data_IF_440785289702
#
_entry.id   IF_440785289702
#
_cell.length_a   1.000
_cell.length_b   1.000
_cell.length_c   1.000
_cell.angle_alpha   90.00
_cell.angle_beta   90.00
_cell.angle_gamma   90.00
#
_symmetry.space_group_name_H-M   'P 1'
#
loop_
_entity.id
_entity.type
_entity.pdbx_description
1 polymer ?
#
# COMPACT_ATOMS: atom_id res chain seq x y z
N UNK A 1 -33.08 -19.45 -5.81
CA UNK A 1 -31.53 -19.14 -6.35
C UNK A 1 -30.67 -18.04 -5.67
N UNK A 2 -31.15 -16.80 -5.43
CA UNK A 2 -29.96 -15.74 -4.86
C UNK A 2 -29.38 -16.19 -3.87
N UNK A 3 -30.26 -16.99 -2.84
CA UNK A 3 -29.83 -17.49 -1.57
C UNK A 3 -28.19 -18.39 -1.34
N UNK A 4 -28.63 -19.17 -2.49
CA UNK A 4 -27.90 -20.17 -2.73
C UNK A 4 -26.34 -19.89 -3.21
N UNK A 5 -27.06 -18.71 -4.33
CA UNK A 5 -25.63 -18.31 -4.63
C UNK A 5 -24.69 -17.57 -3.43
N UNK A 6 -25.52 -16.73 -2.81
CA UNK A 6 -25.39 -16.12 -1.64
C UNK A 6 -23.83 -17.33 -0.53
N UNK A 7 -24.56 -17.99 -0.14
CA UNK A 7 -24.20 -19.19 0.88
C UNK A 7 -22.66 -19.57 0.34
N UNK A 8 -22.71 -19.50 -1.50
CA UNK A 8 -21.43 -20.80 -1.91
C UNK A 8 -20.60 -19.44 -1.74
N UNK A 9 -20.81 -18.28 -1.90
CA UNK A 9 -19.73 -16.77 -1.94
C UNK A 9 -19.16 -17.16 -0.47
N UNK A 10 -20.23 -16.97 0.17
CA UNK A 10 -19.48 -17.21 1.92
C UNK A 10 -18.63 -18.16 1.81
N UNK A 11 -19.09 -19.46 1.47
CA UNK A 11 -17.85 -20.44 1.65
C UNK A 11 -16.68 -20.37 0.89
N UNK A 12 -16.70 -19.75 -0.46
CA UNK A 12 -15.50 -19.28 -0.90
C UNK A 12 -14.84 -18.18 -0.59
N UNK A 13 -15.26 -17.26 0.40
CA UNK A 13 -14.70 -16.36 1.13
C UNK A 13 -14.11 -17.08 2.26
N UNK A 14 -14.46 -17.85 3.07
CA UNK A 14 -14.41 -18.50 3.96
C UNK A 14 -12.88 -19.40 3.95
N UNK A 15 -12.93 -20.11 2.88
CA UNK A 15 -12.18 -21.25 2.08
C UNK A 15 -11.02 -20.37 1.70
N UNK A 16 -10.87 -19.31 0.49
CA UNK A 16 -9.62 -18.04 0.44
C UNK A 16 -9.19 -17.29 1.52
N UNK A 17 -9.90 -17.30 2.94
CA UNK A 17 -9.54 -16.55 4.20
C UNK A 17 -8.43 -17.90 4.89
N UNK A 18 -8.96 -19.01 4.71
CA UNK A 18 -8.30 -20.35 5.40
C UNK A 18 -6.79 -20.81 4.81
N UNK A 19 -7.11 -20.75 3.06
CA UNK A 19 -5.64 -20.63 2.60
C UNK A 19 -4.64 -19.51 2.59
N UNK A 20 -5.07 -18.52 2.80
CA UNK A 20 -4.23 -17.10 2.56
C UNK A 20 -3.65 -17.26 4.10
N UNK A 21 -3.73 -17.57 4.80
CA UNK A 21 -3.53 -17.48 6.59
C UNK A 21 -2.78 -19.03 7.02
N UNK A 22 -3.18 -19.78 6.06
CA UNK A 22 -2.13 -20.62 5.75
C UNK A 22 -0.96 -20.66 4.53
N UNK A 23 -0.94 -19.19 4.29
CA UNK A 23 0.04 -19.39 3.43
C UNK A 23 0.64 -19.39 1.86
N UNK A 24 -0.88 -20.03 1.40
CA UNK A 24 -0.48 -20.58 0.27
C UNK A 24 -0.57 -19.71 -0.71
N UNK A 25 0.07 -19.62 -2.15
CA UNK A 25 -0.09 -18.51 -3.41
C UNK A 25 -1.57 -17.57 -3.27
N UNK A 26 -0.97 -16.30 -2.97
CA UNK A 26 -2.51 -15.77 -2.80
C UNK A 26 -3.15 -15.53 -4.23
N UNK A 27 -2.19 -15.28 -5.39
CA UNK A 27 -2.75 -15.33 -7.23
C UNK A 27 -3.06 -16.55 -7.05
N UNK A 28 -2.61 -18.10 -6.85
CA UNK A 28 -3.12 -19.28 -7.64
C UNK A 28 -4.89 -19.57 -6.34
N UNK A 29 -4.95 -19.32 -5.41
CA UNK A 29 -5.83 -19.04 -4.31
C UNK A 29 -6.88 -18.05 -4.86
N UNK A 30 -6.59 -16.90 -5.23
CA UNK A 30 -7.78 -15.93 -5.72
C UNK A 30 -8.32 -16.71 -7.31
N UNK A 31 -7.09 -16.84 -8.22
CA UNK A 31 -7.70 -16.69 -9.29
C UNK A 31 -8.07 -18.27 -9.60
N UNK A 32 -8.05 -20.00 -8.94
CA UNK A 32 -8.85 -20.56 -9.17
C UNK A 32 -9.90 -20.46 -8.29
N UNK A 33 -10.26 -20.21 -7.02
CA UNK A 33 -11.18 -19.84 -6.17
C UNK A 33 -12.29 -18.79 -7.81
N UNK A 34 -11.78 -17.76 -8.19
CA UNK A 34 -12.85 -16.93 -8.75
C UNK A 34 -13.00 -17.65 -10.16
N UNK A 35 -12.58 -18.53 -10.71
CA UNK A 35 -12.66 -19.58 -11.98
C UNK A 35 -13.71 -20.63 -11.64
N UNK A 36 -13.57 -21.53 -10.38
CA UNK A 36 -14.56 -22.26 -9.48
C UNK A 36 -15.51 -21.70 -9.29
N UNK A 37 -16.10 -20.70 -9.08
CA UNK A 37 -17.22 -19.67 -8.72
C UNK A 37 -18.29 -19.56 -9.55
N UNK A 38 -16.96 -18.91 -10.89
CA UNK A 38 -17.77 -18.97 -12.03
C UNK A 38 -18.56 -19.66 -12.90
N UNK A 39 -17.35 -21.05 -12.88
CA UNK A 39 -18.11 -22.24 -13.18
C UNK A 39 -19.71 -22.97 -12.61
N UNK A 40 -19.61 -22.37 -11.26
CA UNK A 40 -20.30 -23.49 -10.36
C UNK A 40 -21.53 -22.20 -11.16
N UNK A 41 -21.43 -20.85 -11.28
CA UNK A 41 -22.33 -19.85 -11.51
C UNK A 41 -23.19 -20.32 -13.21
N UNK A 42 -21.90 -20.41 -13.85
CA UNK A 42 -22.79 -21.10 -15.09
C UNK A 42 -23.93 -22.21 -14.97
N UNK A 43 -23.22 -23.43 -14.48
CA UNK A 43 -24.20 -24.48 -13.75
C UNK A 43 -25.40 -24.59 -13.35
N UNK A 44 -25.42 -23.24 -12.52
CA UNK A 44 -26.70 -22.75 -12.18
C UNK A 44 -27.56 -21.83 -12.50
N UNK A 45 -27.14 -21.48 -13.75
CA UNK A 45 -28.10 -20.58 -14.61
C UNK A 45 -27.75 -19.44 -14.38
N UNK A 46 -26.96 -18.50 -13.93
CA UNK A 46 -26.58 -17.45 -13.09
C UNK A 46 -25.82 -16.86 -14.71
N UNK A 47 -25.65 -15.59 -14.52
CA UNK A 47 -24.75 -14.60 -15.79
C UNK A 47 -22.94 -14.40 -14.78
N UNK A 48 -22.57 -14.47 -15.95
CA UNK A 48 -21.22 -14.29 -15.78
C UNK A 48 -20.82 -13.65 -16.38
N UNK A 49 -19.45 -12.38 -16.09
CA UNK A 49 -19.51 -11.11 -17.02
C UNK A 49 -19.25 -10.92 -18.06
N UNK A 50 -19.47 -10.58 -18.95
CA UNK A 50 -19.55 -10.29 -20.48
C UNK A 50 -18.17 -9.79 -20.82
N UNK A 51 -18.11 -10.28 -22.00
CA UNK A 51 -16.65 -10.10 -22.49
C UNK A 51 -16.86 -9.43 -24.18
N UNK A 52 -15.91 -8.67 -24.18
CA UNK A 52 -16.08 -7.73 -25.94
C UNK A 52 -15.79 -8.50 -26.43
N UNK A 53 -15.10 -9.36 -26.76
CA UNK A 53 -15.19 -10.58 -27.65
C UNK A 53 -15.28 -11.78 -27.06
N UNK A 54 -16.54 -12.14 -27.03
CA UNK A 54 -17.02 -14.08 -26.71
C UNK A 54 -16.72 -14.82 -27.45
N UNK A 55 -16.06 -16.19 -26.98
CA UNK A 55 -15.26 -17.33 -27.67
C UNK A 55 -17.03 -18.19 -28.49
N UNK A 56 -17.59 -17.90 -28.45
CA UNK A 56 -19.08 -18.85 -28.58
C UNK A 56 -18.99 -20.15 -27.30
N UNK A 57 -18.58 -19.86 -26.55
CA UNK A 57 -18.69 -21.15 -25.39
C UNK A 57 -18.27 -20.95 -24.22
N UNK A 58 -19.03 -20.82 -23.54
CA UNK A 58 -19.22 -20.11 -22.31
C UNK A 58 -18.27 -20.27 -21.20
N UNK A 59 -17.74 -21.50 -21.30
CA UNK A 59 -16.50 -22.56 -20.79
C UNK A 59 -15.45 -22.02 -20.79
N UNK A 60 -15.43 -21.54 -21.70
CA UNK A 60 -14.54 -20.39 -22.67
C UNK A 60 -13.80 -19.65 -21.88
N UNK A 61 -15.38 -18.60 -22.30
CA UNK A 61 -15.42 -17.35 -21.94
C UNK A 61 -14.96 -17.04 -20.44
N UNK A 62 -15.00 -17.73 -19.42
CA UNK A 62 -14.08 -17.67 -18.23
C UNK A 62 -12.87 -17.19 -18.18
N UNK A 63 -12.50 -18.49 -18.88
CA UNK A 63 -10.32 -18.27 -19.20
C UNK A 63 -10.08 -16.85 -20.09
N UNK A 64 -11.04 -16.51 -21.31
CA UNK A 64 -10.76 -15.64 -21.87
C UNK A 64 -10.96 -14.18 -21.01
N UNK A 65 -11.58 -14.26 -19.76
CA UNK A 65 -11.74 -12.55 -19.37
C UNK A 65 -10.31 -12.53 -17.98
N UNK A 66 -9.59 -13.66 -17.86
CA UNK A 66 -8.09 -13.59 -17.82
C UNK A 66 -7.26 -12.92 -18.72
N UNK A 67 -7.49 -13.57 -20.14
CA UNK A 67 -6.83 -12.66 -21.15
C UNK A 67 -6.83 -11.06 -21.06
N UNK A 68 -8.77 -10.90 -21.11
CA UNK A 68 -9.18 -9.54 -21.01
C UNK A 68 -8.54 -8.78 -19.80
N UNK A 69 -8.20 -9.24 -19.07
CA UNK A 69 -8.10 -8.54 -17.50
C UNK A 69 -6.57 -8.42 -17.19
N UNK A 70 -5.89 -8.99 -18.57
CA UNK A 70 -4.57 -9.24 -18.51
C UNK A 70 -4.31 -7.92 -19.42
N UNK A 71 -4.51 -7.43 -20.75
CA UNK A 71 -4.81 -6.72 -21.87
C UNK A 71 -5.12 -5.32 -21.16
N UNK A 72 -6.08 -5.36 -20.39
CA UNK A 72 -6.78 -3.83 -19.75
C UNK A 72 -5.68 -3.70 -18.69
N UNK A 73 -5.71 -4.41 -17.84
CA UNK A 73 -5.21 -3.66 -16.57
C UNK A 73 -3.82 -4.08 -16.34
N UNK A 74 -3.12 -4.75 -17.20
CA UNK A 74 -1.70 -4.39 -17.73
C UNK A 74 -1.08 -3.81 -18.40
N UNK A 75 -1.85 -2.81 -18.95
CA UNK A 75 -1.72 -1.71 -19.87
C UNK A 75 -1.88 -0.62 -19.40
N UNK A 76 -3.20 -0.14 -18.42
CA UNK A 76 -3.14 0.65 -17.63
C UNK A 76 -2.49 0.50 -16.51
N UNK A 77 -3.15 0.50 -15.08
CA UNK A 77 -2.63 0.65 -13.51
C UNK A 77 -1.38 -0.32 -14.01
N UNK A 78 -1.16 -1.77 -14.66
CA UNK A 78 -0.37 -2.71 -14.42
C UNK A 78 0.89 -1.99 -14.97
N UNK A 79 1.06 -1.04 -16.17
CA UNK A 79 2.13 -0.37 -16.30
C UNK A 79 2.68 1.04 -15.60
N UNK A 80 1.46 1.61 -14.85
CA UNK A 80 2.13 2.59 -14.33
C UNK A 80 2.79 1.75 -12.75
N UNK A 81 2.33 0.82 -12.05
CA UNK A 81 2.81 0.36 -11.00
C UNK A 81 4.29 -0.20 -11.38
N UNK A 82 4.33 -1.36 -12.30
CA UNK A 82 5.50 -1.27 -12.50
C UNK A 82 6.65 -0.50 -13.00
N UNK A 83 6.33 0.91 -13.86
CA UNK A 83 7.32 2.01 -14.08
C UNK A 83 7.27 2.84 -12.62
N UNK A 84 6.20 2.45 -11.93
CA UNK A 84 7.04 3.10 -10.40
C UNK A 84 7.89 2.07 -9.68
N UNK A 85 7.67 0.89 -9.53
CA UNK A 85 8.50 -0.48 -8.75
C UNK A 85 9.96 -0.31 -9.59
N UNK A 86 9.85 -0.35 -10.77
CA UNK A 86 11.67 -0.12 -11.64
C UNK A 86 11.87 1.17 -11.00
N UNK A 87 11.46 2.52 -11.35
CA UNK A 87 12.16 3.30 -10.73
C UNK A 87 12.37 3.58 -8.80
N UNK A 88 12.01 3.49 -8.25
CA UNK A 88 11.74 3.06 -6.82
C UNK A 88 13.52 1.92 -6.77
N UNK A 89 13.46 1.01 -7.44
CA UNK A 89 14.31 -0.10 -7.31
C UNK A 89 15.91 1.22 -7.96
N UNK A 90 15.59 1.04 -9.13
CA UNK A 90 16.56 2.56 -9.32
C UNK A 90 17.25 3.51 -8.78
N UNK A 91 16.16 4.17 -8.03
CA UNK A 91 16.81 5.07 -7.05
C UNK A 91 17.68 4.63 -5.57
N UNK A 92 16.84 3.60 -5.33
CA UNK A 92 18.08 2.28 -4.12
C UNK A 92 19.80 2.63 -4.69
N UNK A 93 19.78 1.75 -6.41
CA UNK A 93 20.41 1.34 -6.69
C UNK A 93 21.77 2.15 -6.84
N UNK A 94 21.19 3.66 -7.47
CA UNK A 94 21.99 4.47 -7.68
C UNK A 94 22.56 5.40 -5.98
N UNK A 95 22.02 4.77 -5.14
CA UNK A 95 22.05 5.21 -3.23
C UNK A 95 21.35 6.75 -3.03
N UNK A 96 20.37 7.24 -3.89
CA UNK A 96 19.65 8.56 -3.97
C UNK A 96 18.53 8.30 -2.92
N UNK A 97 18.07 6.91 -2.69
CA UNK A 97 16.96 7.02 -1.36
C UNK A 97 17.79 6.90 -0.32
N UNK A 98 18.65 6.51 0.06
CA UNK A 98 19.98 6.84 1.07
C UNK A 98 20.19 8.37 1.74
N UNK A 99 20.34 8.81 0.41
CA UNK A 99 20.89 10.51 0.44
C UNK A 99 19.28 11.32 0.95
N UNK A 100 18.19 10.90 0.36
CA UNK A 100 17.02 11.29 0.74
C UNK A 100 17.11 11.55 2.31
N UNK A 101 16.86 9.89 2.64
CA UNK A 101 16.72 9.57 4.02
C UNK A 101 17.64 9.89 5.13
N UNK A 102 19.03 10.59 4.82
CA UNK A 102 19.70 10.96 5.28
C UNK A 102 19.61 12.79 5.59
N UNK A 103 19.01 13.66 4.45
CA UNK A 103 19.00 14.69 4.81
C UNK A 103 17.64 14.72 5.82
N UNK A 104 16.77 14.10 5.37
CA UNK A 104 15.39 14.64 6.22
C UNK A 104 14.99 13.83 7.39
N UNK A 105 16.59 13.40 8.05
CA UNK A 105 16.48 12.47 9.43
C UNK A 105 17.30 13.89 10.29
N UNK A 106 18.33 15.02 9.24
CA UNK A 106 18.84 16.09 9.77
C UNK A 106 17.93 16.55 11.09
N UNK A 107 16.97 17.34 10.85
CA UNK A 107 16.51 18.16 11.19
C UNK A 107 16.54 17.81 12.78
N UNK A 108 16.07 16.00 12.96
CA UNK A 108 15.38 15.54 14.28
C UNK A 108 16.87 15.61 15.62
N UNK A 109 18.28 16.37 15.07
CA UNK A 109 19.00 16.24 15.63
C UNK A 109 19.07 17.32 16.54
N UNK A 110 17.86 18.53 16.37
CA UNK A 110 17.65 19.55 17.15
C UNK A 110 17.10 19.15 18.84
N UNK A 111 16.67 17.92 18.50
CA UNK A 111 15.77 17.64 19.61
C UNK A 111 16.04 16.45 20.76
N UNK A 112 17.49 16.28 20.25
CA UNK A 112 17.96 15.29 20.80
C UNK A 112 17.91 14.58 22.32
N UNK A 113 17.77 15.86 23.44
CA UNK A 113 17.09 16.02 24.84
C UNK A 113 15.67 15.20 24.97
N UNK A 114 15.22 15.20 23.84
CA UNK A 114 13.59 14.49 24.12
C UNK A 114 13.57 13.20 23.17
N UNK A 115 14.15 12.17 23.79
CA UNK A 115 14.38 10.97 22.79
C UNK A 115 12.70 10.41 22.52
N UNK A 116 11.80 10.55 23.06
CA UNK A 116 10.08 9.94 22.85
C UNK A 116 9.88 10.59 21.31
N UNK A 117 10.11 11.95 21.72
CA UNK A 117 9.77 13.28 20.69
C UNK A 117 10.17 13.11 19.84
N UNK A 118 11.43 12.77 19.42
CA UNK A 118 12.71 12.55 18.07
C UNK A 118 11.88 11.29 17.59
N UNK A 119 11.55 10.14 18.36
CA UNK A 119 11.11 8.85 18.15
C UNK A 119 9.26 9.72 17.16
N UNK A 120 8.47 9.74 17.71
CA UNK A 120 7.19 10.34 17.40
C UNK A 120 7.68 11.03 15.87
N UNK A 121 8.55 12.25 15.51
CA UNK A 121 8.69 12.97 14.97
C UNK A 121 9.21 12.21 13.56
N UNK A 122 9.75 11.24 13.51
CA UNK A 122 10.17 10.00 12.64
C UNK A 122 9.07 9.34 11.38
N UNK A 123 7.43 9.61 12.59
CA UNK A 123 6.48 8.97 12.09
C UNK A 123 6.57 9.74 10.60
N UNK A 124 5.66 10.96 11.03
CA UNK A 124 5.62 12.06 9.88
C UNK A 124 6.53 11.94 8.85
N UNK A 125 7.94 12.19 9.29
CA UNK A 125 9.04 12.52 8.66
C UNK A 125 8.88 11.38 7.41
N UNK A 126 9.02 9.78 8.52
CA UNK A 126 8.98 8.89 7.48
C UNK A 126 7.65 8.34 6.60
N UNK A 127 6.24 9.04 6.52
CA UNK A 127 5.24 8.92 5.68
C UNK A 127 5.85 9.80 4.62
N UNK A 128 5.96 10.85 5.10
CA UNK A 128 6.97 11.94 3.79
C UNK A 128 7.19 10.73 2.55
N UNK A 129 8.66 10.45 3.22
CA UNK A 129 9.51 9.91 2.49
C UNK A 129 9.07 8.24 1.96
N UNK A 130 7.97 7.86 2.80
CA UNK A 130 6.93 7.06 1.88
C UNK A 130 6.59 6.98 0.87
N UNK A 131 5.74 8.27 0.65
CA UNK A 131 4.73 8.93 -0.53
C UNK A 131 6.15 8.48 -1.90
N UNK A 132 7.48 8.83 -1.49
CA UNK A 132 8.56 9.45 -2.59
C UNK A 132 8.92 7.79 -2.90
N UNK A 133 9.19 6.74 -1.67
CA UNK A 133 9.39 5.54 -2.14
C UNK A 133 9.15 4.35 -1.54
N UNK A 134 7.70 4.19 -1.90
CA UNK A 134 6.45 3.39 -1.68
C UNK A 134 6.62 1.88 -1.65
N UNK A 135 7.67 1.21 -0.93
CA UNK A 135 8.07 0.05 -0.75
C UNK A 135 8.46 0.14 0.85
N UNK A 136 6.66 -0.66 1.49
CA UNK A 136 7.13 -0.70 3.17
C UNK A 136 8.54 -1.39 3.64
N UNK A 137 8.69 -2.44 2.72
CA UNK A 137 10.12 -3.04 3.48
C UNK A 137 11.34 -2.27 3.10
N UNK A 138 11.45 -2.04 1.72
CA UNK A 138 12.43 -0.82 1.05
C UNK A 138 12.95 -0.16 2.08
N UNK A 139 11.66 0.84 2.58
CA UNK A 139 11.98 2.08 3.37
C UNK A 139 12.28 1.41 5.15
N UNK A 140 11.36 0.60 5.25
CA UNK A 140 11.62 0.03 6.61
C UNK A 140 12.97 -0.35 6.91
N UNK A 141 13.79 -1.23 6.11
CA UNK A 141 15.21 -1.44 6.00
C UNK A 141 16.50 -0.47 5.91
N UNK A 142 15.75 0.80 4.93
CA UNK A 142 16.44 1.94 5.00
C UNK A 142 16.81 2.69 6.00
N UNK A 143 14.95 3.07 6.73
CA UNK A 143 15.28 4.02 8.13
C UNK A 143 15.57 2.60 9.37
N UNK A 144 15.92 1.20 9.44
CA UNK A 144 16.39 0.73 10.42
C UNK A 144 18.13 0.50 10.36
N UNK A 145 18.35 0.77 9.41
CA UNK A 145 20.05 0.78 8.81
C UNK A 145 20.38 2.37 9.20
N UNK A 146 19.53 3.48 9.61
CA UNK A 146 19.82 5.11 9.69
C UNK A 146 19.20 5.37 10.96
N UNK A 147 18.11 5.24 11.12
CA UNK A 147 17.30 5.81 12.12
C UNK A 147 17.15 5.31 13.42
N UNK A 148 17.25 3.84 12.94
CA UNK A 148 17.16 2.90 14.59
C UNK A 148 18.64 2.74 15.25
N UNK A 149 19.39 2.91 15.02
CA UNK A 149 20.86 3.01 15.86
C UNK A 149 20.59 4.21 16.23
N UNK A 150 20.22 5.66 15.47
CA UNK A 150 20.26 7.12 16.45
C UNK A 150 19.24 7.12 17.56
N UNK A 151 18.04 6.52 17.22
CA UNK A 151 16.58 6.32 18.32
C UNK A 151 17.07 5.69 19.29
N UNK A 152 17.98 4.33 19.45
CA UNK A 152 18.35 3.60 20.54
C UNK A 152 19.28 3.87 21.62
N UNK A 153 19.96 5.21 20.37
CA UNK A 153 21.32 6.23 21.46
C UNK A 153 20.82 6.77 22.01
N UNK A 154 19.73 7.06 21.76
CA UNK A 154 18.68 8.82 22.55
C UNK A 154 18.22 7.59 23.87
N UNK A 155 18.12 6.50 24.02
CA UNK A 155 17.80 5.56 25.03
C UNK A 155 16.35 5.28 24.91
N UNK A 156 15.93 5.31 23.57
CA UNK A 156 14.70 4.86 22.82
C UNK A 156 14.66 2.86 22.61
N UNK A 157 14.20 2.40 23.62
CA UNK A 157 13.77 0.00 23.58
C UNK A 157 13.93 0.24 21.61
N UNK A 158 14.84 -0.82 21.46
CA UNK A 158 14.59 -1.03 20.39
C UNK A 158 13.44 -1.38 19.44
N UNK A 159 12.61 -2.36 20.49
CA UNK A 159 10.81 -2.52 19.64
C UNK A 159 10.22 -1.29 19.64
N UNK A 160 10.81 -0.03 20.50
CA UNK A 160 9.94 1.20 20.18
C UNK A 160 10.61 1.89 19.44
N UNK A 161 11.74 2.20 19.22
CA UNK A 161 12.43 2.06 17.84
C UNK A 161 11.94 1.99 15.84
N UNK A 162 11.63 0.51 16.55
CA UNK A 162 11.46 -0.53 15.22
C UNK A 162 9.98 -0.28 15.36
N UNK A 163 8.89 0.01 16.35
CA UNK A 163 7.51 -0.01 16.18
C UNK A 163 7.50 1.45 15.27
N UNK A 164 8.24 2.55 15.80
CA UNK A 164 8.16 4.10 14.89
C UNK A 164 8.50 3.41 13.37
N UNK A 165 9.70 3.07 13.06
CA UNK A 165 10.00 2.92 11.79
C UNK A 165 8.72 1.83 11.26
N UNK A 166 8.26 0.83 11.34
CA UNK A 166 7.18 0.53 10.80
C UNK A 166 5.86 0.95 10.64
N UNK A 167 5.54 2.05 11.37
CA UNK A 167 4.77 2.86 11.62
C UNK A 167 5.11 4.03 10.06
N UNK A 168 5.84 4.73 9.80
CA UNK A 168 6.13 5.72 9.12
C UNK A 168 5.67 4.67 7.27
N UNK A 169 5.38 3.12 7.63
CA UNK A 169 4.28 2.83 6.44
C UNK A 169 3.42 2.23 5.81
N UNK A 170 2.59 2.52 7.41
CA UNK A 170 1.19 2.55 7.52
C UNK A 170 -0.04 2.89 6.49
N UNK A 171 0.42 4.27 6.33
CA UNK A 171 -0.24 5.06 5.13
C UNK A 171 0.01 5.04 3.88
N UNK A 172 -0.02 3.84 3.15
CA UNK A 172 0.60 3.54 1.49
C UNK A 172 -0.52 4.69 1.08
N UNK A 173 -0.23 6.04 0.84
CA UNK A 173 -0.98 6.77 0.20
C UNK A 173 0.23 7.58 -1.23
N UNK A 174 -0.38 8.61 -1.40
CA UNK A 174 0.49 9.56 -2.75
C UNK A 174 0.57 8.64 -4.25
N UNK A 175 0.65 9.56 -5.03
CA UNK A 175 0.43 9.27 -6.41
C UNK A 175 1.03 8.17 -7.16
N UNK A 176 2.39 8.14 -5.98
CA UNK A 176 3.28 6.96 -6.73
C UNK A 176 3.08 5.41 -6.13
N UNK A 177 1.97 5.37 -5.46
CA UNK A 177 1.46 3.68 -4.41
C UNK A 177 1.01 3.30 -5.45
N UNK A 178 0.86 1.69 -5.42
CA UNK A 178 0.23 0.78 -5.98
C UNK A 178 -0.63 0.99 -5.38
N UNK A 179 -1.54 0.99 -4.18
CA UNK A 179 -2.44 1.06 -3.29
C UNK A 179 -3.05 2.70 -3.69
N UNK A 180 -2.69 3.58 -4.42
CA UNK A 180 -3.19 4.23 -4.97
C UNK A 180 -3.54 4.29 -5.85
N UNK A 181 -2.61 3.83 -6.93
CA UNK A 181 -3.25 3.35 -8.34
C UNK A 181 -4.60 2.34 -8.70
N UNK A 182 -4.41 1.94 -7.52
CA UNK A 182 -5.62 0.59 -7.81
C UNK A 182 -6.69 1.23 -7.45
N UNK A 183 -6.70 1.99 -6.18
CA UNK A 183 -8.14 2.65 -5.44
C UNK A 183 -8.37 3.92 -6.48
N UNK A 184 -7.61 4.98 -7.37
CA UNK A 184 -7.85 5.43 -8.39
C UNK A 184 -8.49 5.11 -9.28
N UNK A 185 -8.21 3.49 -9.80
CA UNK A 185 -8.66 3.42 -11.06
C UNK A 185 -9.89 2.90 -10.74
N UNK A 186 -10.37 2.55 -9.55
CA UNK A 186 -11.48 1.42 -8.95
C UNK A 186 -12.93 3.29 -8.80
N UNK A 187 -12.11 4.11 -8.57
CA UNK A 187 -13.50 5.23 -8.37
C UNK A 187 -13.14 6.47 -9.30
N UNK A 188 -12.50 6.12 -10.62
CA UNK A 188 -11.88 6.42 -11.88
C UNK A 188 -11.69 8.07 -11.68
N UNK A 189 -10.62 8.43 -10.68
CA UNK A 189 -9.75 9.50 -10.10
C UNK A 189 -8.42 9.18 -10.95
N UNK A 190 -7.64 10.25 -11.37
CA UNK A 190 -6.21 10.57 -11.30
C UNK A 190 -6.03 10.27 -9.76
N UNK A 191 -3.95 9.32 -9.91
CA UNK A 191 -3.69 9.44 -8.95
C UNK A 191 -3.19 10.68 -8.05
N UNK A 192 -3.32 12.16 -8.85
CA UNK A 192 -3.17 13.02 -8.09
C UNK A 192 -4.05 13.64 -7.21
N UNK A 193 -5.15 13.88 -7.92
CA UNK A 193 -6.64 14.11 -7.53
C UNK A 193 -7.04 13.27 -5.95
N UNK A 194 -6.82 11.42 -6.27
CA UNK A 194 -7.53 11.07 -5.31
C UNK A 194 -6.49 11.38 -4.08
N UNK A 195 -4.76 11.52 -4.32
CA UNK A 195 -3.95 11.86 -3.41
C UNK A 195 -4.49 13.12 -2.62
N UNK A 196 -4.73 14.42 -3.55
CA UNK A 196 -4.47 15.88 -2.62
C UNK A 196 -6.33 15.73 -2.21
N UNK A 197 -7.17 15.38 -2.66
CA UNK A 197 -8.49 15.42 -2.19
C UNK A 197 -9.09 14.41 -1.88
N UNK A 198 -8.45 13.57 -1.63
CA UNK A 198 -9.25 12.24 -0.87
C UNK A 198 -7.92 12.11 0.50
N UNK A 199 -6.94 11.62 0.02
CA UNK A 199 -5.73 11.23 0.77
C UNK A 199 -5.42 11.67 1.84
N UNK A 200 -4.60 13.13 1.33
CA UNK A 200 -4.16 14.18 2.15
C UNK A 200 -5.14 14.91 3.42
N UNK A 201 -6.03 15.16 3.13
CA UNK A 201 -7.49 15.59 4.42
C UNK A 201 -7.28 14.89 5.27
N UNK A 202 -7.59 13.24 4.96
CA UNK A 202 -7.56 12.29 6.15
C UNK A 202 -6.29 11.18 6.32
N UNK A 203 -5.42 11.34 5.85
CA UNK A 203 -4.30 11.12 6.39
C UNK A 203 -3.02 12.07 7.64
N UNK A 204 -3.37 13.42 7.56
CA UNK A 204 -2.41 14.20 8.22
C UNK A 204 -3.41 14.35 9.66
N UNK A 205 -4.52 14.83 9.60
CA UNK A 205 -4.93 14.28 10.91
C UNK A 205 -4.81 13.52 11.58
N UNK A 206 -4.65 11.89 10.82
CA UNK A 206 -4.37 10.32 11.26
C UNK A 206 -3.04 10.59 11.99
N UNK A 207 -2.09 11.11 10.63
CA UNK A 207 -0.48 10.89 10.93
C UNK A 207 -0.27 11.39 12.39
N UNK A 208 -0.75 12.80 12.87
CA UNK A 208 -0.49 13.83 14.01
C UNK A 208 -1.03 12.93 14.92
N UNK A 209 -2.22 12.24 14.99
CA UNK A 209 -2.95 11.63 16.41
C UNK A 209 -1.72 9.75 16.42
N UNK A 210 -1.45 9.49 15.33
CA UNK A 210 -0.62 8.57 15.32
C UNK A 210 0.63 8.93 16.03
N UNK A 211 1.62 9.86 15.64
CA UNK A 211 2.83 10.40 16.59
C UNK A 211 2.36 10.53 17.76
N UNK A 212 1.35 11.62 18.14
CA UNK A 212 0.87 11.58 20.29
C UNK A 212 0.88 10.03 20.00
N UNK A 213 0.34 8.89 20.07
CA UNK A 213 -0.25 8.04 20.24
C UNK A 213 1.28 6.99 20.50
N UNK A 214 1.79 7.57 19.76
CA UNK A 214 3.61 6.66 19.78
C UNK A 214 4.28 7.16 20.45
N UNK A 215 3.90 8.04 20.74
CA UNK A 215 4.52 8.88 21.92
C UNK A 215 4.56 8.51 23.16
N UNK A 216 2.90 8.10 23.94
CA UNK A 216 2.57 7.47 25.03
C UNK A 216 2.81 6.29 25.33
N UNK A 217 2.51 5.02 24.06
CA UNK A 217 2.43 3.82 24.34
C UNK A 217 3.87 3.60 24.01
N UNK A 218 5.07 3.90 23.31
CA UNK A 218 5.88 3.39 23.51
C UNK A 218 6.54 3.96 24.81
N UNK A 219 6.46 5.35 25.53
CA UNK A 219 7.23 5.81 26.54
C UNK A 219 6.39 4.68 27.93
N UNK A 220 5.68 4.62 27.98
CA UNK A 220 4.44 3.74 29.06
C UNK A 220 5.03 1.97 28.51
N UNK A 221 5.64 1.49 27.83
CA UNK A 221 5.91 -0.03 27.43
C UNK A 221 7.60 0.09 27.58
N UNK A 222 8.69 1.09 27.37
CA UNK A 222 9.48 0.95 27.70
C UNK A 222 9.93 1.34 29.15
N UNK A 223 9.36 2.16 29.99
CA UNK A 223 8.46 2.03 31.49
C UNK A 223 8.60 1.14 32.36
N UNK A 224 7.17 0.43 31.73
CA UNK A 224 6.82 -0.77 32.32
C UNK A 224 7.80 -1.93 32.40
N UNK A 225 8.50 -1.71 30.72
CA UNK A 225 9.97 -3.34 30.89
C UNK A 225 11.01 -2.84 31.73
N UNK A 226 11.21 -1.67 32.23
CA UNK A 226 12.52 -1.46 32.96
C UNK A 226 13.59 -1.00 32.13
N UNK A 227 13.15 -0.64 30.89
CA UNK A 227 14.56 -0.87 29.90
C UNK A 227 15.77 0.06 30.61
N UNK A 228 16.32 -0.04 30.51
CA UNK A 228 17.99 0.71 30.18
C UNK A 228 18.36 0.92 28.69
N UNK A 229 18.46 2.39 28.98
CA UNK A 229 19.36 2.96 27.84
C UNK A 229 21.07 1.92 27.12
N UNK A 230 20.86 1.90 26.18
CA UNK A 230 21.96 0.51 25.93
C UNK A 230 23.10 1.45 24.71
N UNK A 231 24.16 1.85 25.08
CA UNK A 231 25.12 2.65 24.19
C UNK A 231 25.53 1.66 22.81
N UNK A 232 24.51 2.61 22.01
CA UNK A 232 25.36 1.96 20.60
C UNK A 232 26.07 2.77 19.54
N UNK A 233 27.31 1.79 19.17
CA UNK A 233 28.15 2.69 18.65
C UNK A 233 27.16 3.51 17.25
N UNK A 234 27.73 4.35 17.01
CA UNK A 234 27.14 5.00 15.63
C UNK A 234 27.87 4.63 14.46
N UNK A 235 28.35 4.11 13.88
CA UNK A 235 28.97 3.92 12.64
C UNK A 235 28.43 4.71 11.79
N UNK A 236 29.28 5.48 11.14
CA UNK A 236 28.54 6.21 10.05
C UNK A 236 28.31 5.98 9.07
N UNK A 237 26.91 5.46 8.65
CA UNK A 237 26.05 5.59 7.64
C UNK A 237 27.02 6.38 6.83
N UNK A 238 28.16 5.04 5.63
CA UNK A 238 28.85 6.15 4.24
C UNK A 238 27.65 5.99 3.40
N UNK A 239 27.23 7.17 2.92
CA UNK A 239 26.34 7.76 1.90
C UNK A 239 27.45 7.31 0.38
N UNK A 240 26.65 6.42 -0.21
CA UNK A 240 27.14 5.91 -1.79
C UNK A 240 27.27 6.95 -2.82
N UNK A 241 25.92 7.86 -2.49
CA UNK A 241 25.53 8.96 -3.31
C UNK A 241 26.05 10.21 -2.90
N UNK A 242 26.08 11.48 -3.78
CA UNK A 242 26.56 12.87 -3.15
C UNK A 242 25.11 13.27 -2.63
N UNK A 243 24.69 14.30 -1.55
CA UNK A 243 23.25 14.85 -1.07
C UNK A 243 22.83 15.26 -1.87
N UNK A 244 22.74 16.10 -3.21
CA UNK A 244 21.47 16.17 -4.19
C UNK A 244 21.37 15.43 -4.78
N UNK A 245 21.59 14.01 -4.71
CA UNK A 245 20.91 12.91 -5.05
C UNK A 245 19.71 12.70 -4.58
N UNK A 246 19.30 13.63 -3.35
CA UNK A 246 17.67 13.56 -2.99
C UNK A 246 17.16 14.19 -3.07
N UNK A 247 17.06 14.80 -4.85
CA UNK A 247 16.21 15.60 -5.29
C UNK A 247 15.82 14.32 -6.00
N UNK A 248 16.09 13.46 -6.77
CA UNK A 248 15.79 12.43 -7.89
C UNK A 248 14.41 11.30 -7.34
N UNK A 249 14.36 10.96 -6.17
CA UNK A 249 13.15 10.48 -5.79
C UNK A 249 12.03 11.27 -5.63
N UNK A 250 12.48 12.70 -5.31
CA UNK A 250 11.30 13.73 -5.33
C UNK A 250 10.66 14.04 -6.81
N UNK A 251 11.85 13.88 -7.60
CA UNK A 251 11.30 14.72 -9.01
C UNK A 251 9.86 14.35 -9.67
N UNK A 252 9.72 12.83 -9.47
CA UNK A 252 8.04 12.60 -10.08
C UNK A 252 6.99 12.89 -9.13
N UNK A 253 7.19 13.48 -8.25
CA UNK A 253 6.37 13.81 -6.94
C UNK A 253 5.69 15.16 -7.66
N UNK A 254 6.90 16.05 -7.82
CA UNK A 254 6.85 17.59 -7.85
C UNK A 254 6.44 17.44 -9.59
N UNK A 255 6.95 16.53 -10.22
CA UNK A 255 6.34 16.77 -11.74
C UNK A 255 4.86 16.82 -12.07
N UNK A 256 4.30 15.93 -10.84
CA UNK A 256 3.03 15.29 -11.05
C UNK A 256 2.43 16.31 -10.44
N UNK A 257 2.67 17.32 -9.51
CA UNK A 257 2.27 18.18 -8.57
C UNK A 257 2.17 19.52 -9.26
N UNK A 258 3.59 19.69 -10.19
CA UNK A 258 3.16 21.12 -10.99
C UNK A 258 2.42 20.86 -12.42
N UNK A 259 2.83 19.56 -12.94
CA UNK A 259 2.09 19.08 -14.07
C UNK A 259 0.59 18.71 -14.25
N UNK A 260 -0.40 19.08 -12.63
CA UNK A 260 -1.38 18.46 -12.66
C UNK A 260 -2.73 19.88 -13.07
N UNK A 261 -3.87 19.30 -12.84
CA UNK A 261 -5.04 20.52 -13.67
C UNK A 261 -4.90 21.30 -11.58
N UNK A 262 -4.14 21.41 -10.88
CA UNK A 262 -4.37 22.17 -9.72
C UNK A 262 -3.61 23.27 -10.30
N UNK A 263 -2.53 23.42 -11.36
CA UNK A 263 -1.63 24.46 -11.30
C UNK A 263 -1.38 24.69 -12.89
N UNK A 264 -2.25 25.39 -13.15
CA UNK A 264 -2.50 26.41 -14.66
C UNK A 264 -1.57 26.76 -15.31
N UNK A 265 -0.15 26.69 -14.95
CA UNK A 265 1.19 27.52 -16.08
C UNK A 265 1.08 27.78 -17.40
N UNK A 266 0.14 26.55 -17.73
CA UNK A 266 0.28 26.30 -19.56
C UNK A 266 -1.08 26.66 -20.32
N UNK A 267 -0.89 27.13 -20.85
CA UNK A 267 -2.45 27.26 -21.73
C UNK A 267 -2.25 26.72 -23.34
N UNK A 268 -2.87 25.54 -23.42
CA UNK A 268 -3.51 24.42 -22.34
C UNK A 268 -3.15 24.05 -21.28
N UNK A 269 -3.72 23.95 -20.26
CA UNK A 269 -2.93 23.00 -19.20
C UNK A 269 -2.56 21.54 -19.40
N UNK A 270 -1.06 21.36 -19.35
CA UNK A 270 -0.44 20.35 -19.25
C UNK A 270 -0.94 19.27 -18.07
N UNK A 271 -1.26 17.67 -18.58
CA UNK A 271 -1.75 16.78 -17.41
C UNK A 271 -0.38 16.23 -18.24
N UNK A 272 0.59 15.66 -16.77
CA UNK A 272 1.73 14.57 -16.81
C UNK A 272 0.71 13.67 -15.80
N UNK A 273 0.76 12.09 -16.36
CA UNK A 273 0.00 10.52 -16.07
C UNK A 273 1.71 10.04 -15.44
N UNK A 274 1.23 9.71 -14.47
CA UNK A 274 2.32 8.84 -13.63
C UNK A 274 3.86 8.21 -13.94
N UNK A 275 3.09 7.37 -14.94
CA UNK A 275 4.02 6.78 -15.70
C UNK A 275 4.74 7.60 -16.83
N UNK A 276 4.60 8.56 -17.40
CA UNK A 276 5.19 9.20 -17.90
C UNK A 276 6.13 9.95 -17.06
N UNK A 277 5.16 10.68 -15.63
CA UNK A 277 6.72 11.20 -14.61
C UNK A 277 7.58 9.96 -14.20
N UNK A 278 7.48 8.97 -14.21
CA UNK A 278 8.38 7.80 -13.44
C UNK A 278 9.28 7.68 -14.73
N UNK A 279 9.10 7.74 -15.80
CA UNK A 279 10.08 7.45 -17.15
C UNK A 279 11.03 8.84 -17.16
N UNK A 280 10.17 10.08 -17.54
CA UNK A 280 11.41 10.61 -17.58
C UNK A 280 11.93 11.18 -16.40
N UNK A 281 11.59 11.29 -15.16
CA UNK A 281 12.50 11.03 -13.89
C UNK A 281 13.48 10.50 -14.33
N UNK A 282 13.64 8.63 -14.16
CA UNK A 282 14.28 7.94 -14.74
C UNK A 282 15.44 8.54 -15.78
N UNK A 283 14.87 9.14 -16.76
CA UNK A 283 16.37 9.68 -17.61
C UNK A 283 17.03 11.05 -17.53
N UNK A 284 16.34 11.43 -15.94
CA UNK A 284 17.33 12.78 -15.61
C UNK A 284 17.90 11.74 -15.12
N UNK A 285 17.63 10.57 -13.94
CA UNK A 285 18.71 10.05 -13.13
C UNK A 285 19.89 9.45 -13.61
N UNK A 286 19.40 8.56 -14.81
CA UNK A 286 20.66 8.25 -15.85
C UNK A 286 21.78 9.31 -16.23
N UNK A 287 20.85 10.56 -17.08
CA UNK A 287 21.88 11.25 -17.25
C UNK A 287 22.89 11.87 -16.12
N UNK A 288 22.08 12.14 -14.67
CA UNK A 288 23.13 12.46 -13.63
C UNK A 288 24.25 11.53 -13.18
N UNK A 289 23.85 10.23 -13.57
CA UNK A 289 24.66 8.89 -13.38
C UNK A 289 25.71 9.06 -14.29
N UNK A 290 25.18 9.46 -15.36
CA UNK A 290 26.21 9.38 -16.64
C UNK A 290 27.72 10.59 -16.48
N UNK A 291 27.05 12.15 -16.25
CA UNK A 291 27.41 12.91 -15.72
C UNK A 291 28.51 12.36 -14.13
N UNK A 292 28.42 12.20 -13.24
CA UNK A 292 28.84 11.78 -12.15
C UNK A 292 29.87 10.42 -12.79
N UNK A 293 29.59 9.68 -12.80
CA UNK A 293 30.39 8.46 -12.85
C UNK A 293 31.43 8.41 -14.23
N UNK A 294 30.93 9.00 -15.47
CA UNK A 294 31.60 9.81 -16.72
C UNK A 294 32.17 8.02 -17.58
N UNK A 295 30.98 7.48 -17.67
CA UNK A 295 31.37 5.67 -17.78
C UNK A 295 29.44 5.19 -18.46
N UNK A 296 29.61 5.78 -19.51
CA UNK A 296 27.93 5.87 -20.38
C UNK A 296 27.65 3.87 -20.48
N UNK A 297 28.44 2.97 -20.73
CA UNK A 297 28.55 1.79 -20.87
C UNK A 297 28.08 1.26 -19.30
N UNK A 298 28.45 1.33 -18.18
CA UNK A 298 28.64 0.93 -16.68
C UNK A 298 27.06 1.64 -16.42
N UNK A 299 26.59 3.09 -16.54
CA UNK A 299 25.25 3.15 -16.38
C UNK A 299 24.43 2.70 -17.53
N UNK A 300 24.34 2.71 -18.65
CA UNK A 300 23.44 1.82 -19.38
C UNK A 300 23.14 0.47 -19.05
N UNK A 301 24.36 -0.25 -18.53
CA UNK A 301 23.83 -1.31 -17.99
C UNK A 301 23.13 -1.32 -16.88
N UNK A 302 23.37 -0.54 -15.67
CA UNK A 302 22.70 -0.65 -14.80
C UNK A 302 20.88 -0.18 -14.86
N UNK A 303 20.62 -0.03 -16.12
CA UNK A 303 19.23 0.27 -16.57
C UNK A 303 18.48 -1.11 -16.69
N UNK A 304 19.36 -2.32 -16.45
CA UNK A 304 18.72 -3.43 -16.24
C UNK A 304 17.94 -3.50 -14.90
N UNK A 305 18.09 -2.92 -13.70
CA UNK A 305 17.48 -2.83 -12.31
C UNK A 305 16.40 -2.52 -12.11
N UNK A 306 15.99 -1.25 -13.41
CA UNK A 306 15.01 -0.88 -13.36
C UNK A 306 13.77 -1.89 -14.33
N UNK A 307 13.95 -2.65 -15.19
CA UNK A 307 13.69 -3.97 -15.83
C UNK A 307 13.44 -4.69 -15.09
N UNK A 308 14.32 -4.98 -14.62
CA UNK A 308 13.76 -6.71 -13.84
C UNK A 308 13.30 -6.27 -12.13
N UNK A 309 12.86 -5.26 -11.90
CA UNK A 309 12.33 -4.54 -11.00
C UNK A 309 10.71 -4.48 -11.29
N UNK A 310 10.26 -4.13 -12.66
CA UNK A 310 9.53 -4.05 -13.69
C UNK A 310 8.95 -5.06 -13.51
N UNK A 311 9.54 -6.47 -14.12
CA UNK A 311 9.59 -7.79 -13.98
C UNK A 311 8.90 -8.61 -12.76
N UNK A 312 9.57 -8.19 -11.83
CA UNK A 312 9.21 -8.43 -10.46
C UNK A 312 8.08 -7.89 -9.59
N UNK A 313 7.89 -6.61 -10.04
CA UNK A 313 6.27 -5.90 -10.09
C UNK A 313 5.10 -6.59 -10.55
N UNK A 314 5.84 -6.71 -11.92
CA UNK A 314 4.58 -8.18 -12.70
C UNK A 314 3.96 -9.11 -11.81
N UNK A 315 5.31 -9.80 -11.37
CA UNK A 315 5.20 -11.35 -11.20
C UNK A 315 4.42 -10.97 -9.54
N UNK A 316 4.73 -10.32 -8.89
CA UNK A 316 3.80 -10.09 -7.43
C UNK A 316 2.86 -9.44 -7.65
N UNK A 317 2.28 -8.06 -8.06
CA UNK A 317 1.33 -7.17 -7.76
C UNK A 317 0.66 -7.11 -8.97
N UNK A 318 1.01 -6.90 -10.43
CA UNK A 318 -0.19 -7.22 -11.72
C UNK A 318 -0.42 -8.67 -11.27
N UNK A 319 -0.18 -9.36 -11.47
CA UNK A 319 -0.50 -11.12 -11.53
C UNK A 319 -1.45 -11.08 -10.17
N UNK A 320 -1.37 -10.47 -9.11
CA UNK A 320 -1.99 -10.48 -7.73
C UNK A 320 -3.50 -9.59 -7.87
N UNK A 321 -3.57 -8.60 -8.66
CA UNK A 321 -4.43 -7.72 -9.08
C UNK A 321 -5.51 -8.59 -10.04
N UNK A 322 -4.84 -9.26 -11.41
CA UNK A 322 -5.68 -9.69 -11.89
C UNK A 322 -6.40 -10.89 -11.39
N UNK A 323 -5.72 -12.16 -10.61
CA UNK A 323 -5.96 -12.68 -9.76
C UNK A 323 -7.53 -12.44 -8.94
N UNK A 324 -7.15 -11.06 -8.18
CA UNK A 324 -7.89 -10.55 -7.34
C UNK A 324 -9.54 -9.99 -8.11
N UNK A 325 -9.62 -9.80 -9.50
CA UNK A 325 -10.18 -9.22 -10.22
C UNK A 325 -11.22 -10.52 -10.78
N UNK A 326 -10.71 -11.47 -11.20
CA UNK A 326 -11.16 -12.65 -11.73
C UNK A 326 -12.15 -13.53 -10.12
N UNK A 327 -11.27 -13.13 -9.32
CA UNK A 327 -11.82 -13.58 -7.52
C UNK A 327 -13.33 -13.14 -7.63
N UNK A 328 -13.30 -11.72 -8.08
CA UNK A 328 -14.56 -10.15 -7.95
C UNK A 328 -15.33 -10.73 -8.52
N UNK A 329 -15.51 -10.93 -9.92
CA UNK A 329 -16.08 -11.93 -11.16
C UNK A 329 -16.70 -13.17 -10.39
N UNK A 330 -16.12 -13.85 -9.93
CA UNK A 330 -17.00 -15.32 -9.20
C UNK A 330 -17.72 -14.70 -7.93
N UNK A 331 -17.47 -13.88 -7.14
CA UNK A 331 -18.24 -13.13 -6.28
C UNK A 331 -19.57 -12.74 -6.69
N UNK A 332 -19.59 -11.66 -7.77
CA UNK A 332 -20.26 -10.91 -8.44
C UNK A 332 -21.15 -12.09 -9.14
N UNK A 333 -20.77 -12.69 -10.09
CA UNK A 333 -22.11 -14.31 -10.88
C UNK A 333 -22.30 -14.76 -9.80
N UNK A 334 -22.02 -15.09 -8.56
CA UNK A 334 -22.88 -15.82 -8.02
C UNK A 334 -23.98 -14.79 -6.92
N UNK A 335 -24.06 -13.18 -6.99
CA UNK A 335 -25.01 -12.20 -6.30
C UNK A 335 -24.96 -11.86 -4.95
N UNK A 336 -23.71 -11.96 -4.88
CA UNK A 336 -22.73 -11.88 -3.26
C UNK A 336 -23.01 -10.21 -2.80
N UNK A 337 -23.10 -9.26 -4.08
CA UNK A 337 -23.16 -8.12 -4.39
C UNK A 337 -24.62 -8.00 -3.41
N UNK A 338 -25.77 -8.30 -4.21
CA UNK A 338 -26.94 -8.06 -4.07
C UNK A 338 -27.18 -8.71 -2.90
N UNK A 339 -26.68 -9.79 -2.35
CA UNK A 339 -26.87 -10.74 -0.93
C UNK A 339 -26.35 -9.37 0.08
N UNK A 340 -25.44 -9.03 -0.11
CA UNK A 340 -24.56 -7.94 0.72
C UNK A 340 -25.48 -6.79 1.01
N UNK A 341 -25.70 -5.94 -0.02
CA UNK A 341 -26.71 -4.99 0.20
C UNK A 341 -28.05 -5.26 0.54
N UNK A 342 -28.47 -6.42 0.34
CA UNK A 342 -30.06 -6.47 0.72
C UNK A 342 -30.13 -6.92 2.42
N UNK A 343 -28.86 -7.88 2.98
CA UNK A 343 -28.49 -7.84 4.37
C UNK A 343 -28.50 -6.50 5.01
N UNK A 344 -27.80 -5.85 4.43
CA UNK A 344 -27.14 -4.44 4.97
C UNK A 344 -28.39 -3.90 5.40
N UNK A 345 -29.50 -3.29 4.06
CA UNK A 345 -30.77 -3.00 3.98
C UNK A 345 -31.61 -3.59 5.09
N UNK A 346 -31.77 -4.61 5.97
CA UNK A 346 -32.52 -5.39 6.78
C UNK A 346 -31.98 -5.21 8.09
N UNK A 347 -30.46 -4.90 8.35
CA UNK A 347 -30.08 -4.43 9.55
C UNK A 347 -30.27 -3.18 9.86
N UNK A 348 -30.39 -2.44 8.96
CA UNK A 348 -30.84 -1.08 8.99
C UNK A 348 -28.81 -0.59 8.86
N UNK A 349 -27.78 -0.91 8.44
CA UNK A 349 -26.91 -0.56 8.52
C UNK A 349 -26.53 0.71 7.33
N UNK A 350 -27.41 0.79 6.18
CA UNK A 350 -27.04 1.52 5.31
C UNK A 350 -25.29 1.58 4.45
N UNK A 351 -25.25 2.37 3.68
CA UNK A 351 -23.83 2.56 2.77
C UNK A 351 -22.81 2.75 3.98
N UNK A 352 -22.56 3.41 4.71
CA UNK A 352 -22.08 3.63 6.42
C UNK A 352 -21.64 2.75 6.90
N UNK A 353 -22.39 1.30 7.03
CA UNK A 353 -22.55 0.69 8.05
C UNK A 353 -21.33 -0.69 6.66
N UNK A 354 -21.85 -0.58 5.92
CA UNK A 354 -20.98 -1.71 5.03
C UNK A 354 -19.64 -1.16 5.01
N UNK A 355 -19.34 0.06 4.66
CA UNK A 355 -18.03 0.83 4.73
C UNK A 355 -17.59 0.64 5.75
N UNK A 356 -17.84 0.49 6.79
CA UNK A 356 -17.63 0.38 8.25
C UNK A 356 -17.12 -1.25 8.24
N UNK A 357 -17.95 -2.25 8.09
CA UNK A 357 -17.78 -3.41 8.10
C UNK A 357 -16.58 -3.56 6.76
N UNK A 358 -16.43 -3.41 5.76
CA UNK A 358 -15.38 -3.90 4.59
C UNK A 358 -13.93 -3.01 4.94
N UNK A 359 -14.05 -2.19 6.10
CA UNK A 359 -12.55 -1.30 6.47
C UNK A 359 -12.15 -2.23 7.71
N UNK A 360 -13.15 -2.57 8.75
CA UNK A 360 -12.76 -3.81 9.62
C UNK A 360 -12.34 -5.05 9.20
N UNK A 361 -13.28 -5.67 8.20
CA UNK A 361 -12.62 -6.86 7.29
C UNK A 361 -11.64 -7.12 6.78
N UNK A 362 -11.19 -5.95 5.87
CA UNK A 362 -9.31 -5.62 5.63
C UNK A 362 -8.73 -5.45 5.79
N UNK A 363 -8.38 -4.50 7.11
CA UNK A 363 -7.71 -4.59 8.19
C UNK A 363 -7.74 -5.89 8.98
N UNK A 364 -9.14 -6.77 9.21
CA UNK A 364 -8.27 -8.42 9.99
C UNK A 364 -7.82 -9.36 8.75
N UNK A 365 -8.14 -9.28 8.05
CA UNK A 365 -7.62 -9.72 6.42
C UNK A 365 -6.05 -9.24 6.23
N UNK A 366 -5.81 -8.12 6.46
CA UNK A 366 -4.64 -7.69 6.32
C UNK A 366 -3.49 -8.16 7.21
N UNK A 367 -4.23 -8.34 8.43
CA UNK A 367 -3.28 -8.77 9.59
C UNK A 367 -3.11 -10.40 9.76
N UNK A 368 -4.02 -10.61 9.26
CA UNK A 368 -4.40 -12.36 9.39
C UNK A 368 -2.51 -12.98 8.13
N UNK A 369 -2.92 -12.18 6.72
CA UNK A 369 -2.60 -12.34 5.61
C UNK A 369 -0.51 -11.92 5.72
N UNK A 370 -0.81 -10.86 6.61
CA UNK A 370 0.78 -9.92 6.76
C UNK A 370 0.87 -8.92 5.30
N UNK A 371 -0.70 -8.74 4.35
CA UNK A 371 0.01 -8.06 2.95
C UNK A 371 -1.52 -7.28 3.12
N UNK A 372 -1.07 -5.98 2.85
CA UNK A 372 -2.40 -5.22 2.77
C UNK A 372 -2.61 -5.36 1.28
N UNK A 373 -1.43 -5.21 0.11
CA UNK A 373 -2.07 -5.25 -1.26
C UNK A 373 -3.08 -6.72 -1.47
N UNK A 374 -2.43 -7.71 -1.13
CA UNK A 374 -3.43 -9.12 -1.08
C UNK A 374 -5.15 -8.24 -0.49
N UNK A 375 -5.24 -7.88 0.78
CA UNK A 375 -6.48 -7.61 1.00
C UNK A 375 -7.24 -6.77 0.53
N UNK A 376 -6.68 -5.62 0.26
CA UNK A 376 -7.24 -4.58 -0.69
C UNK A 376 -7.43 -4.81 -2.08
N UNK A 377 -6.68 -5.46 -2.87
CA UNK A 377 -6.99 -6.35 -3.70
C UNK A 377 -7.80 -6.81 -4.18
N UNK A 378 -8.62 -7.79 -3.35
CA UNK A 378 -9.55 -9.22 -3.40
C UNK A 378 -10.70 -8.50 -3.21
N UNK A 379 -11.26 -7.41 -2.46
CA UNK A 379 -12.31 -6.74 -1.79
C UNK A 379 -12.31 -5.07 -2.35
N UNK A 380 -11.59 -5.06 -3.12
CA UNK A 380 -11.79 -3.40 -3.46
C UNK A 380 -12.58 -2.95 -4.82
N UNK A 381 -12.38 -4.17 -5.41
CA UNK A 381 -12.95 -4.43 -6.66
C UNK A 381 -14.81 -4.43 -6.91
N UNK A 382 -14.67 -5.14 -6.06
CA UNK A 382 -16.89 -5.41 -5.34
C UNK A 382 -17.10 -3.55 -4.89
N UNK A 383 -16.24 -3.00 -4.49
CA UNK A 383 -17.01 -1.48 -4.18
C UNK A 383 -17.98 -0.80 -4.84
N UNK A 384 -17.28 -0.95 -6.61
CA UNK A 384 -17.65 0.40 -7.16
C UNK A 384 -19.19 -0.47 -7.36
N UNK A 385 -19.45 -1.29 -7.40
CA UNK A 385 -20.79 -2.34 -7.46
C UNK A 385 -21.50 -2.18 -6.54
N UNK A 386 -21.09 -2.19 -5.11
CA UNK A 386 -21.61 -1.62 -4.07
C UNK A 386 -22.30 -0.76 -3.87
N UNK A 387 -21.23 0.37 -4.06
CA UNK A 387 -21.52 1.83 -4.11
C UNK A 387 -22.83 2.29 -4.81
N UNK A 388 -22.63 1.48 -6.04
CA UNK A 388 -23.78 1.97 -7.29
C UNK A 388 -25.23 1.57 -7.12
N UNK A 389 -24.78 0.57 -6.00
CA UNK A 389 -26.30 -0.29 -5.31
C UNK A 389 -27.16 0.60 -4.59
N UNK A 390 -25.87 0.94 -3.49
CA UNK A 390 -26.45 2.26 -2.46
C UNK A 390 -26.42 3.66 -2.68
N UNK A 391 -26.35 3.83 -4.28
CA UNK A 391 -26.67 5.32 -4.35
C UNK A 391 -25.59 6.12 -3.99
N UNK A 392 -24.18 5.75 -3.87
CA UNK A 392 -23.46 6.46 -2.65
C UNK A 392 -22.13 6.39 -3.95
N UNK A 393 -21.17 7.36 -3.15
CA UNK A 393 -20.11 7.06 -4.32
C UNK A 393 -18.89 6.45 -3.60
N UNK A 394 -18.00 5.80 -4.67
CA UNK A 394 -16.74 4.87 -3.77
C UNK A 394 -15.60 4.97 -3.10
N UNK A 395 -15.55 6.61 -3.86
CA UNK A 395 -13.93 6.86 -2.86
C UNK A 395 -14.56 7.15 -1.27
N UNK A 396 -16.04 7.31 -0.65
CA UNK A 396 -16.38 6.93 0.59
C UNK A 396 -16.13 5.89 1.00
N UNK A 397 -16.09 4.95 0.81
CA UNK A 397 -15.69 3.54 1.12
C UNK A 397 -14.16 2.90 0.91
N UNK A 398 -13.82 2.95 -0.57
CA UNK A 398 -12.76 2.77 -0.89
C UNK A 398 -11.20 3.21 -0.06
N UNK A 399 -11.43 4.65 0.17
CA UNK A 399 -10.64 5.61 0.88
C UNK A 399 -10.18 4.64 2.20
N UNK A 400 -11.09 4.81 3.24
CA UNK A 400 -10.32 3.45 4.66
C UNK A 400 -10.50 1.96 4.54
N UNK A 401 -10.44 1.71 3.10
CA UNK A 401 -10.68 0.38 3.29
C UNK A 401 -9.11 0.32 2.73
N UNK A 402 -8.68 0.85 1.78
CA UNK A 402 -7.49 1.29 1.59
C UNK A 402 -5.99 1.71 2.70
N UNK A 403 -6.75 2.21 3.67
CA UNK A 403 -5.59 3.09 4.60
C UNK A 403 -5.78 1.60 5.60
N UNK A 404 -6.80 1.13 6.06
CA UNK A 404 -7.10 -0.08 6.69
C UNK A 404 -6.42 -1.45 6.46
N UNK A 405 -6.17 -1.58 5.15
CA UNK A 405 -5.12 -2.34 4.62
C UNK A 405 -3.39 -2.82 5.28
N UNK A 406 -2.88 -0.88 5.25
CA UNK A 406 -1.76 -1.05 5.22
C UNK A 406 -1.54 -1.01 7.03
N UNK A 407 -2.62 -0.09 7.43
CA UNK A 407 -2.52 -0.78 9.00
C UNK A 407 -2.57 -1.72 9.50
N UNK A 408 -3.76 -2.94 8.96
CA UNK A 408 -3.99 -4.33 9.74
C UNK A 408 -2.03 -5.12 9.12
N UNK A 409 -1.99 -4.81 7.78
CA UNK A 409 -0.24 -5.23 7.82
C UNK A 409 0.85 -4.83 8.66
N UNK A 410 0.80 -3.39 9.19
CA UNK A 410 1.49 -3.16 10.22
C UNK A 410 1.60 -3.57 11.87
N UNK A 411 0.22 -4.09 11.90
CA UNK A 411 -0.40 -5.33 13.22
C UNK A 411 0.41 -6.43 12.93
N UNK A 412 0.12 -6.97 11.71
CA UNK A 412 0.95 -8.21 11.43
C UNK A 412 2.17 -9.11 11.44
N UNK A 413 2.50 -10.39 12.90
CA UNK A 413 3.69 -10.81 12.76
C UNK A 413 4.52 -11.67 11.88
N UNK A 414 3.65 -11.77 10.90
CA UNK A 414 4.17 -12.46 9.50
C UNK A 414 4.28 -11.61 8.18
N UNK A 415 4.06 -9.68 8.92
CA UNK A 415 4.43 -8.91 6.86
C UNK A 415 5.49 -9.15 7.17
N UNK A 416 6.23 -8.83 5.91
CA UNK A 416 7.69 -8.87 5.43
C UNK A 416 8.64 -7.65 6.02
N UNK A 417 7.58 -6.62 6.01
CA UNK A 417 8.69 -5.27 6.77
C UNK A 417 8.78 -5.52 8.29
N UNK A 418 7.47 -6.27 9.27
CA UNK A 418 7.57 -6.51 10.79
C UNK A 418 8.82 -7.89 10.88
N UNK A 419 9.02 -8.65 10.02
CA UNK A 419 9.85 -9.82 10.11
C UNK A 419 10.85 -8.84 9.73
N UNK A 420 11.36 -8.23 8.55
CA UNK A 420 12.88 -8.17 8.05
C UNK A 420 13.19 -6.93 9.47
N UNK A 421 12.81 -5.62 9.81
CA UNK A 421 13.04 -4.90 11.00
C UNK A 421 12.87 -5.79 12.00
N UNK A 422 12.06 -6.66 12.47
CA UNK A 422 12.34 -7.07 13.79
C UNK A 422 13.77 -8.19 13.49
N UNK A 423 13.79 -8.60 12.78
CA UNK A 423 15.40 -9.45 12.53
C UNK A 423 17.00 -8.40 12.93
N UNK A 424 16.50 -7.78 12.01
CA UNK A 424 18.05 -6.95 12.55
C UNK A 424 17.72 -5.94 13.31
N UNK A 425 17.10 -5.49 14.01
CA UNK A 425 16.82 -5.03 15.51
C UNK A 425 17.21 -6.02 16.74
N UNK A 426 17.25 -7.30 16.45
CA UNK A 426 17.06 -8.30 17.45
C UNK A 426 15.86 -8.12 18.04
N UNK A 427 14.87 -8.25 17.64
CA UNK A 427 13.47 -8.28 18.31
C UNK A 427 12.60 -9.25 17.87
N UNK A 428 11.49 -9.98 18.25
CA UNK A 428 10.78 -10.71 17.47
C UNK A 428 9.54 -10.00 16.80
N UNK A 429 9.08 -10.70 15.84
CA UNK A 429 8.33 -9.99 15.23
C UNK A 429 6.55 -9.91 15.65
N UNK A 430 6.53 -11.02 16.90
CA UNK A 430 5.32 -10.89 17.70
C UNK A 430 5.52 -9.48 18.54
N UNK A 431 6.60 -9.42 19.27
CA UNK A 431 6.84 -8.08 20.24
C UNK A 431 6.22 -6.61 19.21
N UNK A 432 6.93 -6.74 17.88
CA UNK A 432 6.78 -5.50 17.01
C UNK A 432 5.25 -5.83 16.70
N UNK A 433 4.88 -6.29 16.79
CA UNK A 433 3.08 -6.27 16.06
C UNK A 433 2.34 -6.07 17.26
N UNK A 434 2.40 -6.46 18.25
CA UNK A 434 1.72 -6.11 19.69
C UNK A 434 2.36 -5.14 20.07
N UNK A 435 3.47 -4.30 19.43
CA UNK A 435 3.36 -3.33 20.07
C UNK A 435 2.79 -1.39 19.08
N UNK A 436 2.59 -2.38 17.88
CA UNK A 436 1.81 -1.71 16.70
C UNK A 436 0.60 -1.64 17.21
N UNK A 437 -0.19 -2.30 17.40
CA UNK A 437 -1.63 -3.43 17.39
C UNK A 437 -2.04 -1.79 18.22
N UNK A 438 -2.14 -1.83 19.35
CA UNK A 438 -3.11 -0.69 20.28
C UNK A 438 -3.26 0.96 19.72
N UNK A 439 -1.71 1.47 19.18
CA UNK A 439 -1.71 2.88 18.50
C UNK A 439 -3.01 2.88 16.88
N UNK A 440 -2.67 1.59 16.46
CA UNK A 440 -3.47 1.50 15.23
C UNK A 440 -4.73 0.81 15.43
N UNK A 441 -5.25 0.63 15.83
CA UNK A 441 -6.51 0.40 16.43
C UNK A 441 -7.03 1.66 16.75
N UNK A 442 -6.09 2.22 17.54
CA UNK A 442 -7.08 3.58 18.32
C UNK A 442 -7.64 4.25 16.97
N UNK A 443 -6.42 4.48 15.88
CA UNK A 443 -6.05 5.57 14.97
C UNK A 443 -7.12 5.10 13.63
N UNK A 444 -7.35 3.52 14.11
CA UNK A 444 -8.56 2.94 12.72
C UNK A 444 -9.81 3.48 13.18
N UNK A 445 -10.13 3.64 14.78
CA UNK A 445 -11.50 3.72 15.44
C UNK A 445 -11.33 5.07 14.99
N UNK A 446 -10.47 6.00 14.85
CA UNK A 446 -10.80 7.58 14.66
C UNK A 446 -11.12 8.03 13.64
N UNK A 447 -10.23 7.41 12.49
CA UNK A 447 -10.49 6.86 10.74
C UNK A 447 -11.63 6.98 10.88
N UNK A 448 -12.26 5.88 11.18
CA UNK A 448 -13.68 5.52 10.88
C UNK A 448 -14.87 6.75 11.22
N UNK A 449 -15.06 6.92 12.57
CA UNK A 449 -15.75 7.90 13.20
C UNK A 449 -14.90 9.67 12.21
N UNK A 450 -13.87 9.98 12.22
CA UNK A 450 -13.89 11.63 11.17
C UNK A 450 -14.26 11.18 9.85
N UNK A 451 -14.25 10.14 9.14
CA UNK A 451 -14.43 9.70 7.99
C UNK A 451 -15.55 9.90 7.24
N UNK A 452 -16.83 9.20 8.49
CA UNK A 452 -17.78 8.48 8.31
C UNK A 452 -18.86 9.62 8.67
N UNK A 453 -18.79 10.20 9.92
CA UNK A 453 -19.43 11.36 10.62
C UNK A 453 -19.05 12.70 10.30
N UNK A 454 -17.78 13.06 9.96
CA UNK A 454 -16.77 14.25 9.75
C UNK A 454 -17.20 14.15 7.65
#
# INVERSE_FOLDING_TARGET
MALIGSIISIIFIVIVAYLLVKKFNSQAVLLLSGLFMMAIALVLGFSVPDLKAPTGLKVFDIFELIKESLSTKGAEVGLMIMAIGGYVAYMKHIGASEALVFISMKPLSAFRKYPYVVASLVIPIGQVLFITTPSATGLGLLLVASVFPVLVSLGVSKTSAVAVITSCTVFDMGPASANTARASELIAKSNVQYFIEDQLPLTIPLTILMAVLYYFVNRYYDKKENHVPESVDLTKTQLIAPLYYAILPLLPLVLLIVFSKFFTFFNPPVELNTTTAMIFSLFVALFAEIIRKRNVKEVFTSLKVFWDAMGKVFATVISLIIAAEIFSYGLISLGFINSLVDLSQHVGFGAVGIGVLMTVLIFAASMLMGSGNASFFSFGPLVPGIAMKLGVDSAGMILPMQLASSMGRATSPIAGVIIATAEIAGVTPYQLAKRNLIPLVVVGLFMLVYHFVF
#
